data_IF_222082507519
#
_entry.id   IF_222082507519
#
_cell.length_a   1.000
_cell.length_b   1.000
_cell.length_c   1.000
_cell.angle_alpha   90.00
_cell.angle_beta   90.00
_cell.angle_gamma   90.00
#
_symmetry.space_group_name_H-M   'P 1'
#
loop_
_entity.id
_entity.type
_entity.pdbx_description
1 polymer ?
#
# COMPACT_ATOMS: atom_id res chain seq x y z
N UNK A 1 0.86 15.88 -32.83
CA UNK A 1 1.79 15.44 -31.84
C UNK A 1 2.74 16.57 -31.86
N UNK A 2 3.84 17.48 -32.68
CA UNK A 2 4.57 18.54 -32.75
C UNK A 2 3.55 19.80 -32.86
N UNK A 3 2.58 19.88 -33.39
CA UNK A 3 1.61 20.75 -33.57
C UNK A 3 0.73 21.06 -32.17
N UNK A 4 0.57 19.76 -31.60
CA UNK A 4 -0.83 19.97 -30.58
C UNK A 4 0.06 20.40 -29.22
N UNK A 5 1.41 19.93 -28.87
CA UNK A 5 2.60 20.49 -28.08
C UNK A 5 3.23 21.85 -27.88
N UNK A 6 3.19 22.46 -29.33
CA UNK A 6 3.10 23.89 -29.54
C UNK A 6 1.95 24.69 -28.78
N UNK A 7 0.78 24.03 -29.41
CA UNK A 7 -0.48 24.54 -29.37
C UNK A 7 -0.47 24.57 -27.34
N UNK A 8 -0.33 23.33 -27.00
CA UNK A 8 -0.36 23.58 -25.23
C UNK A 8 0.93 24.04 -24.34
N UNK A 9 1.57 24.07 -24.85
CA UNK A 9 3.25 24.98 -23.69
C UNK A 9 3.61 25.82 -24.52
N UNK A 10 3.62 26.55 -25.91
CA UNK A 10 3.94 27.03 -26.87
C UNK A 10 4.79 27.03 -27.54
N UNK A 11 5.50 27.58 -28.60
CA UNK A 11 6.86 27.54 -29.31
C UNK A 11 8.44 27.73 -28.82
N UNK A 12 8.22 28.50 -27.77
CA UNK A 12 9.48 28.15 -26.98
C UNK A 12 10.01 27.51 -26.43
N UNK A 13 8.79 26.72 -25.45
CA UNK A 13 9.44 25.56 -24.79
C UNK A 13 9.51 24.23 -25.70
N UNK A 14 8.72 23.86 -26.52
CA UNK A 14 9.18 23.28 -27.65
C UNK A 14 9.99 23.05 -28.32
N UNK A 15 11.02 24.43 -28.84
CA UNK A 15 11.97 24.76 -29.32
C UNK A 15 13.32 24.46 -28.09
N UNK A 16 13.19 24.95 -26.80
CA UNK A 16 14.14 24.63 -25.95
C UNK A 16 14.12 22.93 -25.42
N UNK A 17 13.03 22.38 -25.46
CA UNK A 17 13.09 20.63 -25.34
C UNK A 17 13.67 19.77 -26.33
N UNK A 18 13.56 20.42 -27.07
CA UNK A 18 14.16 20.15 -29.19
C UNK A 18 15.85 20.59 -29.13
N UNK A 19 16.06 21.56 -28.34
CA UNK A 19 17.14 22.00 -28.06
C UNK A 19 18.36 20.91 -27.21
N UNK A 20 17.20 20.91 -25.63
CA UNK A 20 17.49 20.05 -24.98
C UNK A 20 17.87 18.30 -25.48
N UNK A 21 17.05 18.08 -26.57
CA UNK A 21 17.21 16.77 -26.82
C UNK A 21 18.39 16.43 -27.93
N UNK A 22 18.45 18.04 -28.40
CA UNK A 22 19.98 17.47 -29.52
C UNK A 22 21.19 17.56 -29.03
N UNK A 23 21.29 18.97 -27.89
CA UNK A 23 21.98 18.72 -26.36
C UNK A 23 22.79 17.10 -25.95
N UNK A 24 21.42 16.45 -25.82
CA UNK A 24 21.49 15.28 -25.11
C UNK A 24 21.97 13.90 -26.34
N UNK A 25 21.74 14.33 -27.76
CA UNK A 25 22.24 13.19 -28.55
C UNK A 25 23.77 13.58 -28.76
N UNK A 26 23.68 15.09 -28.89
CA UNK A 26 25.46 15.48 -29.57
C UNK A 26 26.17 15.24 -28.12
N UNK A 27 25.72 15.22 -26.60
CA UNK A 27 26.87 14.69 -25.53
C UNK A 27 26.58 13.15 -25.37
N UNK A 28 25.81 11.93 -26.36
CA UNK A 28 25.76 11.03 -26.47
C UNK A 28 26.75 10.54 -27.51
N UNK A 29 26.97 11.38 -28.55
CA UNK A 29 27.60 10.85 -29.77
C UNK A 29 28.82 11.87 -29.85
N UNK A 30 29.40 12.28 -28.63
CA UNK A 30 30.82 13.20 -28.17
C UNK A 30 31.24 11.58 -27.18
N UNK A 31 30.71 10.77 -26.79
CA UNK A 31 31.38 9.94 -25.98
C UNK A 31 31.21 10.57 -24.08
N UNK A 32 30.47 12.01 -23.92
CA UNK A 32 30.22 12.91 -23.14
C UNK A 32 28.92 12.33 -22.17
N UNK A 33 28.80 11.21 -22.05
CA UNK A 33 27.67 10.46 -21.59
C UNK A 33 28.30 10.96 -20.17
N UNK A 34 27.38 11.82 -19.06
CA UNK A 34 27.17 12.05 -17.88
C UNK A 34 28.44 11.84 -16.89
N UNK A 35 29.59 12.33 -17.10
CA UNK A 35 31.01 12.00 -16.43
C UNK A 35 30.59 11.09 -15.87
N UNK A 36 31.14 9.72 -16.34
CA UNK A 36 31.04 8.63 -15.73
C UNK A 36 32.07 8.58 -14.84
N UNK A 37 31.61 9.07 -13.23
CA UNK A 37 32.84 9.09 -12.31
C UNK A 37 33.65 7.60 -12.63
N UNK A 38 34.63 8.16 -12.59
CA UNK A 38 35.89 7.28 -12.53
C UNK A 38 35.48 6.16 -11.32
N UNK A 39 35.60 4.60 -11.06
CA UNK A 39 35.34 3.79 -10.07
C UNK A 39 36.10 4.26 -8.54
N UNK A 40 36.88 5.73 -9.10
CA UNK A 40 37.57 5.77 -7.52
C UNK A 40 36.65 6.96 -6.74
N UNK A 41 36.13 7.80 -7.71
CA UNK A 41 35.45 8.84 -7.94
C UNK A 41 33.74 8.24 -7.14
N UNK A 42 33.31 7.03 -7.91
CA UNK A 42 31.82 6.40 -7.43
C UNK A 42 32.15 5.76 -6.13
N UNK A 43 33.16 5.41 -5.68
CA UNK A 43 33.88 5.00 -4.57
C UNK A 43 34.14 5.35 -3.71
N UNK A 44 34.61 6.90 -3.78
CA UNK A 44 34.78 8.00 -2.66
C UNK A 44 33.22 8.28 -2.29
N UNK A 45 32.15 8.78 -3.45
CA UNK A 45 31.13 9.13 -3.10
C UNK A 45 30.12 8.20 -2.54
N UNK A 46 30.11 6.69 -2.52
CA UNK A 46 29.57 6.06 -2.04
C UNK A 46 29.94 5.82 -0.87
N UNK A 47 31.42 5.81 -0.07
CA UNK A 47 31.70 5.69 1.24
C UNK A 47 31.32 6.67 2.24
N UNK A 48 31.32 8.37 1.15
CA UNK A 48 30.79 9.59 1.64
C UNK A 48 29.01 9.50 2.35
N UNK A 49 28.71 8.88 1.54
CA UNK A 49 27.14 8.05 1.30
C UNK A 49 26.73 7.17 2.75
N UNK A 50 27.71 6.41 2.49
CA UNK A 50 27.18 5.24 3.56
C UNK A 50 26.68 5.80 5.18
N UNK A 51 26.02 5.30 4.95
CA UNK A 51 25.33 5.51 6.72
C UNK A 51 25.83 4.11 7.04
N UNK A 52 26.19 4.71 8.76
CA UNK A 52 27.26 3.45 9.45
C UNK A 52 26.06 2.05 9.88
N UNK A 53 24.77 1.99 9.65
CA UNK A 53 24.20 0.87 9.26
C UNK A 53 22.62 1.20 8.14
N UNK A 54 23.04 -0.01 7.52
CA UNK A 54 22.08 -0.06 6.25
C UNK A 54 20.73 0.28 6.57
N UNK A 55 19.59 1.20 6.19
CA UNK A 55 18.35 1.43 6.88
C UNK A 55 17.00 0.00 6.87
N UNK A 56 16.90 -0.70 6.09
CA UNK A 56 16.49 -1.86 5.69
C UNK A 56 17.08 -2.93 6.67
N UNK A 57 18.30 -3.08 7.04
CA UNK A 57 18.85 -4.02 8.00
C UNK A 57 18.27 -3.70 9.52
N UNK A 58 18.50 -2.18 9.91
CA UNK A 58 18.05 -1.73 10.93
C UNK A 58 17.00 -1.92 11.47
N UNK A 59 15.73 -1.00 9.92
CA UNK A 59 14.06 -1.51 9.94
C UNK A 59 13.67 -2.52 10.59
N UNK A 60 14.61 -3.82 10.24
CA UNK A 60 14.07 -5.32 10.28
C UNK A 60 14.92 -5.88 11.83
N UNK A 61 15.89 -5.42 12.19
CA UNK A 61 16.21 -5.70 12.78
C UNK A 61 15.50 -5.09 14.02
N UNK A 62 15.20 -4.06 14.27
CA UNK A 62 14.23 -3.37 15.51
C UNK A 62 12.98 -4.14 14.84
N UNK A 63 12.01 -4.57 14.34
CA UNK A 63 10.77 -5.40 14.44
C UNK A 63 11.31 -6.74 14.58
N UNK A 64 12.07 -7.31 14.20
CA UNK A 64 12.42 -8.18 14.75
C UNK A 64 12.75 -8.67 16.47
N UNK A 65 13.46 -7.14 16.92
CA UNK A 65 13.65 -7.22 18.70
C UNK A 65 12.47 -7.15 19.03
N UNK A 66 11.55 -6.39 18.63
CA UNK A 66 9.94 -6.01 18.77
C UNK A 66 9.42 -7.49 19.43
N UNK A 67 9.26 -8.56 18.41
CA UNK A 67 8.56 -9.46 18.11
C UNK A 67 9.44 -10.04 19.42
N UNK A 68 10.72 -10.46 19.46
CA UNK A 68 11.24 -11.27 20.16
C UNK A 68 11.33 -10.94 21.62
N UNK A 69 11.26 -9.46 22.25
CA UNK A 69 10.84 -8.76 23.79
C UNK A 69 9.89 -9.05 23.76
N UNK A 70 8.43 -9.14 22.78
CA UNK A 70 7.30 -8.80 22.97
C UNK A 70 6.78 -10.71 23.66
N UNK A 71 7.49 -11.35 22.65
CA UNK A 71 6.94 -12.72 22.91
C UNK A 71 7.94 -13.47 24.48
N UNK A 72 8.91 -12.08 24.53
CA UNK A 72 9.48 -12.78 26.22
C UNK A 72 8.68 -12.36 27.18
N UNK A 73 7.67 -11.03 26.86
CA UNK A 73 7.15 -10.61 27.94
C UNK A 73 5.63 -11.43 28.33
N UNK A 74 5.00 -12.18 27.25
CA UNK A 74 3.36 -13.15 27.24
C UNK A 74 3.83 -13.92 28.29
N UNK A 75 4.81 -14.80 28.13
CA UNK A 75 5.27 -15.99 29.01
C UNK A 75 6.50 -16.20 29.67
N UNK A 76 6.70 -15.59 30.61
CA UNK A 76 7.74 -15.74 31.64
C UNK A 76 8.57 -17.19 31.51
N UNK A 77 7.41 -18.14 31.59
CA UNK A 77 7.78 -19.70 32.16
C UNK A 77 8.37 -20.55 31.21
N UNK A 78 8.46 -20.29 30.06
CA UNK A 78 8.73 -21.20 28.85
C UNK A 78 10.55 -21.04 28.88
N UNK A 79 11.10 -22.08 28.33
CA UNK A 79 12.66 -21.92 27.75
C UNK A 79 12.96 -20.09 27.24
N UNK A 80 13.92 -19.33 27.88
CA UNK A 80 14.40 -18.38 27.37
C UNK A 80 15.38 -18.33 26.22
N UNK A 81 15.93 -19.34 26.37
CA UNK A 81 17.10 -19.43 25.49
C UNK A 81 17.16 -19.44 24.45
N UNK A 82 16.05 -19.90 23.65
CA UNK A 82 15.81 -19.41 21.91
C UNK A 82 15.56 -17.70 22.11
N UNK A 83 15.17 -17.16 22.62
CA UNK A 83 14.78 -15.93 22.15
C UNK A 83 16.15 -14.93 22.61
N UNK A 84 17.12 -15.60 24.12
CA UNK A 84 18.07 -15.24 23.61
C UNK A 84 18.66 -15.12 22.28
N UNK A 85 19.11 -16.23 21.85
CA UNK A 85 19.79 -16.87 20.77
C UNK A 85 19.66 -15.84 19.74
N UNK A 86 17.99 -15.84 19.04
CA UNK A 86 17.72 -14.90 18.40
C UNK A 86 17.87 -13.34 18.73
N UNK A 87 18.11 -12.90 20.04
CA UNK A 87 18.48 -11.73 20.24
C UNK A 87 19.66 -11.03 20.19
N UNK A 88 20.89 -12.19 20.60
CA UNK A 88 22.08 -12.16 20.05
C UNK A 88 22.55 -12.16 18.84
N UNK A 89 21.37 -12.84 17.82
CA UNK A 89 21.44 -13.32 16.06
C UNK A 89 21.01 -11.61 15.72
N UNK A 90 20.32 -11.17 16.49
CA UNK A 90 19.86 -9.57 15.82
C UNK A 90 21.14 -8.27 16.11
N UNK A 91 21.79 -8.81 17.44
CA UNK A 91 22.89 -7.72 17.76
C UNK A 91 24.51 -8.50 16.84
N UNK A 92 24.14 -9.32 16.67
CA UNK A 92 25.36 -10.06 15.24
C UNK A 92 25.04 -9.29 14.26
N UNK A 93 24.00 -9.55 13.38
CA UNK A 93 23.14 -8.66 12.42
C UNK A 93 23.93 -7.58 12.18
N UNK A 94 23.11 -6.55 13.70
CA UNK A 94 23.51 -4.88 13.39
C UNK A 94 24.93 -4.77 13.43
N UNK A 95 25.89 -5.41 13.64
CA UNK A 95 27.56 -5.61 14.19
C UNK A 95 28.06 -6.08 12.88
N UNK A 96 27.38 -7.19 12.47
CA UNK A 96 28.23 -7.31 11.07
C UNK A 96 27.49 -6.28 9.94
N UNK A 97 26.50 -5.69 9.84
CA UNK A 97 26.28 -4.43 9.08
C UNK A 97 27.11 -3.15 9.23
N UNK A 98 27.41 -3.42 10.68
CA UNK A 98 27.98 -1.77 10.84
C UNK A 98 29.66 -2.51 10.73
N UNK A 99 30.21 -3.31 10.86
CA UNK A 99 31.90 -3.51 10.97
C UNK A 99 32.37 -4.03 9.74
N UNK A 100 31.36 -5.25 8.89
CA UNK A 100 31.62 -5.80 7.81
C UNK A 100 31.64 -5.63 6.46
N UNK A 101 30.15 -5.40 6.45
CA UNK A 101 29.28 -4.66 5.29
C UNK A 101 30.24 -3.58 4.67
N UNK A 102 30.94 -3.90 3.15
CA UNK A 102 31.11 -2.86 2.51
C UNK A 102 30.77 -2.44 1.30
N UNK A 103 30.26 -1.27 0.82
CA UNK A 103 29.83 -1.03 -0.93
C UNK A 103 30.54 -1.83 -2.16
N UNK A 104 31.36 -2.12 -1.64
CA UNK A 104 32.20 -3.05 -2.83
C UNK A 104 32.14 -4.86 -2.57
N UNK A 105 31.42 -5.06 -1.67
CA UNK A 105 31.00 -6.36 -1.34
C UNK A 105 30.16 -6.80 -2.36
N UNK A 106 30.44 -8.17 -2.84
CA UNK A 106 29.23 -8.84 -3.71
C UNK A 106 28.72 -9.14 -2.92
N UNK A 107 26.66 -8.87 -3.30
CA UNK A 107 25.55 -9.86 -2.91
C UNK A 107 25.58 -11.03 -2.05
N UNK A 108 26.41 -11.93 -2.82
CA UNK A 108 26.63 -13.20 -2.43
C UNK A 108 27.21 -13.56 -1.17
N UNK A 109 28.59 -12.31 -1.11
CA UNK A 109 29.67 -12.27 -0.01
C UNK A 109 28.76 -11.77 1.18
N UNK A 110 27.75 -10.58 1.13
CA UNK A 110 27.14 -9.88 1.99
C UNK A 110 26.49 -10.97 2.90
N UNK A 111 25.42 -11.61 1.88
CA UNK A 111 24.65 -12.94 2.08
C UNK A 111 24.98 -13.76 3.13
N UNK A 112 26.96 -14.36 2.60
CA UNK A 112 27.13 -15.49 3.67
C UNK A 112 27.55 -14.83 5.19
N UNK A 113 27.89 -13.26 5.12
CA UNK A 113 28.12 -12.51 6.24
C UNK A 113 26.58 -12.74 7.54
N UNK A 114 25.75 -12.55 6.61
CA UNK A 114 24.34 -12.79 7.43
C UNK A 114 23.67 -13.76 7.63
N UNK A 115 24.40 -14.87 6.99
CA UNK A 115 23.86 -16.32 7.54
C UNK A 115 23.76 -16.64 8.38
N UNK A 116 24.69 -16.79 9.28
CA UNK A 116 24.60 -17.10 10.83
C UNK A 116 24.10 -16.60 11.50
N UNK A 117 24.19 -14.98 11.62
CA UNK A 117 22.90 -14.17 12.45
C UNK A 117 21.51 -14.39 12.28
N UNK A 118 21.11 -14.37 10.83
CA UNK A 118 20.06 -14.72 10.25
C UNK A 118 19.48 -16.30 10.65
N UNK A 119 20.29 -17.72 10.76
CA UNK A 119 20.45 -18.77 11.49
C UNK A 119 19.80 -18.77 12.77
N UNK A 120 20.06 -18.00 13.52
CA UNK A 120 19.83 -17.43 14.90
C UNK A 120 18.48 -16.51 15.36
N UNK A 121 18.52 -15.81 14.57
CA UNK A 121 17.44 -15.12 14.66
C UNK A 121 16.03 -15.98 14.42
N UNK A 122 16.23 -16.76 13.02
CA UNK A 122 15.25 -18.12 12.79
C UNK A 122 14.99 -18.87 13.62
N UNK A 123 16.31 -19.26 14.51
CA UNK A 123 15.81 -20.13 15.90
C UNK A 123 15.24 -19.42 16.58
N UNK A 124 15.65 -18.03 16.90
CA UNK A 124 14.57 -17.30 18.16
C UNK A 124 13.28 -17.47 17.56
N UNK A 125 13.00 -17.18 16.61
CA UNK A 125 11.68 -16.75 15.74
C UNK A 125 10.45 -17.91 15.73
N UNK A 126 11.17 -18.93 15.94
CA UNK A 126 10.53 -20.53 15.47
C UNK A 126 9.92 -20.86 16.95
N UNK A 127 10.94 -20.27 18.10
CA UNK A 127 10.10 -20.32 19.32
C UNK A 127 9.42 -18.99 20.27
N UNK A 128 9.79 -18.33 19.19
CA UNK A 128 8.64 -17.15 20.09
C UNK A 128 6.86 -17.16 19.08
N UNK A 129 6.98 -17.32 17.86
CA UNK A 129 6.04 -17.65 17.12
C UNK A 129 4.54 -18.44 17.43
N UNK A 130 5.52 -19.36 17.94
CA UNK A 130 3.71 -20.39 19.07
C UNK A 130 3.24 -19.54 20.54
N UNK A 131 4.66 -18.81 21.38
CA UNK A 131 4.15 -18.20 22.36
C UNK A 131 3.06 -16.80 22.34
N UNK A 132 3.08 -16.32 20.87
CA UNK A 132 2.50 -15.07 20.80
C UNK A 132 1.23 -15.52 19.59
N UNK A 133 1.16 -16.77 19.28
CA UNK A 133 0.03 -17.16 19.02
C UNK A 133 -0.87 -17.99 20.14
N UNK A 134 -0.39 -18.08 21.43
CA UNK A 134 -0.99 -18.12 22.52
C UNK A 134 -2.46 -17.14 22.76
N UNK A 135 -1.52 -15.78 22.53
CA UNK A 135 -2.62 -14.38 22.92
C UNK A 135 -3.48 -14.30 22.02
N UNK A 136 -4.74 -14.32 22.15
CA UNK A 136 -6.20 -14.67 21.06
C UNK A 136 -6.09 -13.31 20.36
N UNK A 137 -6.15 -12.27 20.67
CA UNK A 137 -6.07 -10.88 20.28
C UNK A 137 -4.80 -11.13 18.41
N UNK A 138 -3.57 -11.19 19.70
CA UNK A 138 -2.62 -11.51 18.08
C UNK A 138 -2.69 -12.14 17.87
N UNK A 139 -3.41 -13.61 17.66
CA UNK A 139 -3.45 -14.81 17.28
C UNK A 139 -4.96 -14.17 15.68
N UNK A 140 -5.80 -13.47 16.14
CA UNK A 140 -7.26 -13.39 15.43
C UNK A 140 -6.72 -11.49 14.32
N UNK A 141 -6.13 -10.36 15.54
CA UNK A 141 -5.69 -9.32 14.46
C UNK A 141 -4.57 -9.05 13.66
N UNK A 142 -3.53 -10.08 14.26
CA UNK A 142 -2.16 -9.80 13.63
C UNK A 142 -2.11 -10.33 11.82
N UNK A 143 -2.84 -11.49 11.15
CA UNK A 143 -2.51 -11.80 10.30
C UNK A 143 -3.47 -11.08 9.30
N UNK A 144 -4.65 -10.16 9.41
CA UNK A 144 -5.54 -9.17 8.38
C UNK A 144 -4.43 -8.26 8.26
N UNK A 145 -3.81 -7.57 9.62
CA UNK A 145 -2.91 -6.19 10.38
C UNK A 145 -1.76 -6.28 9.25
N UNK A 146 -0.77 -7.41 8.95
CA UNK A 146 0.42 -7.38 7.84
C UNK A 146 0.14 -8.00 6.42
N UNK A 147 -1.08 -7.98 6.25
CA UNK A 147 -2.21 -8.06 5.14
C UNK A 147 -2.29 -6.91 4.63
N UNK A 148 -2.89 -5.41 5.48
CA UNK A 148 -3.05 -4.36 5.50
C UNK A 148 -1.89 -3.34 5.14
N UNK A 149 -0.55 -3.79 6.02
CA UNK A 149 0.46 -3.20 5.74
C UNK A 149 1.14 -3.32 4.60
N UNK A 150 1.04 -5.15 4.15
CA UNK A 150 1.37 -5.29 3.17
C UNK A 150 1.16 -4.59 1.83
N UNK A 151 -0.04 -4.45 1.49
CA UNK A 151 -0.87 -3.95 0.79
C UNK A 151 -0.82 -2.37 0.52
N UNK A 152 -0.70 -1.92 1.66
CA UNK A 152 -0.99 -0.23 1.84
C UNK A 152 0.49 -0.04 1.14
N UNK A 153 1.38 -0.49 2.14
CA UNK A 153 2.82 -0.53 1.97
C UNK A 153 3.20 -0.70 0.69
N UNK A 154 2.93 -1.61 -0.43
CA UNK A 154 3.54 -1.97 -2.00
C UNK A 154 3.02 -0.58 -2.41
N UNK A 155 1.68 0.02 -2.49
CA UNK A 155 0.89 1.11 -3.15
C UNK A 155 2.29 2.64 -2.49
N UNK A 156 2.35 2.73 -1.26
CA UNK A 156 2.68 3.93 -0.48
C UNK A 156 4.27 3.98 -1.00
N UNK A 157 4.81 2.68 -1.24
CA UNK A 157 6.06 1.97 -1.91
C UNK A 157 6.38 2.37 -3.21
N UNK A 158 5.51 2.55 -3.78
CA UNK A 158 5.49 2.69 -5.64
C UNK A 158 6.15 1.34 -5.89
N UNK A 159 6.05 0.38 -5.57
CA UNK A 159 6.74 -0.62 -5.59
C UNK A 159 5.29 -1.33 -6.77
N UNK A 160 3.78 -1.21 -6.13
CA UNK A 160 2.54 -1.84 -6.99
C UNK A 160 1.84 -0.62 -7.10
N UNK A 161 0.71 -0.65 -8.69
CA UNK A 161 -0.67 0.31 -8.53
C UNK A 161 -1.06 -0.61 -7.70
N UNK A 162 -2.58 0.23 -7.82
CA UNK A 162 -3.74 -0.44 -6.65
C UNK A 162 -4.17 -1.90 -6.88
N UNK A 163 -4.03 -2.16 -8.19
CA UNK A 163 -4.66 -3.25 -9.04
C UNK A 163 -4.32 -4.71 -8.47
N UNK A 164 -2.54 -4.41 -9.00
CA UNK A 164 -1.54 -5.73 -8.09
C UNK A 164 -2.11 -5.64 -6.82
N UNK A 165 -1.90 -4.60 -6.14
CA UNK A 165 -2.02 -5.04 -4.35
C UNK A 165 -2.59 -5.34 -3.84
N UNK A 166 -4.39 -4.98 -4.78
CA UNK A 166 -5.51 -5.47 -4.57
C UNK A 166 -5.60 -7.33 -4.71
N UNK A 167 -5.25 -7.79 -5.79
CA UNK A 167 -4.72 -9.10 -5.81
C UNK A 167 -3.81 -9.63 -4.86
N UNK A 168 -2.81 -8.99 -4.55
CA UNK A 168 -1.60 -9.58 -3.56
C UNK A 168 -2.70 -9.59 -1.86
N UNK A 169 -3.89 -8.55 -1.45
CA UNK A 169 -4.61 -8.78 -0.73
C UNK A 169 -6.00 -9.78 -0.69
N UNK A 170 -6.45 -10.20 -2.20
CA UNK A 170 -7.23 -11.07 -2.01
C UNK A 170 -6.31 -12.45 -2.07
N UNK A 171 -5.35 -12.68 -2.57
CA UNK A 171 -4.27 -14.19 -2.71
C UNK A 171 -4.00 -14.11 -0.87
N UNK A 172 -3.58 -12.92 0.13
CA UNK A 172 -3.18 -13.20 1.01
C UNK A 172 -4.47 -13.55 2.03
N UNK A 173 -5.98 -12.59 1.63
CA UNK A 173 -6.73 -13.14 2.47
C UNK A 173 -7.63 -14.84 2.36
N UNK A 174 -7.42 -15.45 1.01
CA UNK A 174 -7.10 -16.58 0.87
C UNK A 174 -6.66 -17.67 1.28
N UNK A 175 -5.38 -17.60 0.92
CA UNK A 175 -4.20 -18.04 2.29
C UNK A 175 -4.88 -17.95 3.54
N UNK A 176 -4.95 -17.07 4.49
CA UNK A 176 -5.33 -16.90 5.70
C UNK A 176 -6.87 -17.72 6.07
N UNK A 177 -7.65 -17.54 5.08
CA UNK A 177 -8.96 -18.36 5.35
C UNK A 177 -8.88 -19.98 5.48
N UNK A 178 -7.97 -19.96 4.21
CA UNK A 178 -7.79 -21.77 4.16
C UNK A 178 -6.78 -22.33 5.33
N UNK A 179 -5.45 -21.48 6.09
CA UNK A 179 -5.13 -21.78 7.19
C UNK A 179 -5.75 -21.97 8.24
N UNK A 180 -6.92 -21.07 8.16
CA UNK A 180 -7.73 -21.04 9.74
C UNK A 180 -8.81 -22.61 9.64
N UNK A 181 -9.13 -22.63 8.57
CA UNK A 181 -9.92 -23.80 8.55
C UNK A 181 -9.73 -25.10 8.32
N UNK A 182 -8.24 -25.08 8.17
CA UNK A 182 -7.35 -26.49 8.54
C UNK A 182 -6.97 -26.35 9.65
N UNK A 183 -6.69 -25.56 10.44
CA UNK A 183 -6.49 -25.16 12.06
C UNK A 183 -7.70 -25.88 12.89
N UNK A 184 -8.67 -25.49 12.58
CA UNK A 184 -9.98 -26.05 13.01
C UNK A 184 -10.54 -26.86 12.84
N UNK A 185 -10.05 -28.20 11.87
CA UNK A 185 -9.97 -29.23 11.76
C UNK A 185 -9.01 -30.39 12.32
N UNK A 186 -8.18 -30.05 13.69
CA UNK A 186 -7.16 -30.43 13.99
C UNK A 186 -6.08 -31.16 13.14
N UNK A 187 -6.30 -30.81 11.88
CA UNK A 187 -5.05 -30.82 10.62
C UNK A 187 -3.76 -30.28 10.94
N UNK A 188 -3.15 -30.57 12.05
CA UNK A 188 -2.20 -30.11 12.13
C UNK A 188 -0.59 -30.65 10.93
N UNK A 189 -1.44 -30.54 9.98
CA UNK A 189 0.07 -31.04 8.85
C UNK A 189 0.86 -29.51 8.83
N UNK A 190 1.45 -29.21 9.56
CA UNK A 190 2.75 -28.62 8.96
C UNK A 190 2.51 -27.64 7.72
N UNK A 191 1.82 -26.45 7.93
CA UNK A 191 0.79 -26.19 6.68
C UNK A 191 1.51 -25.82 5.26
N UNK A 192 1.11 -26.42 4.32
CA UNK A 192 1.22 -26.28 2.97
C UNK A 192 1.78 -24.25 3.21
N UNK A 193 0.38 -23.97 3.30
CA UNK A 193 -0.13 -22.63 3.34
C UNK A 193 0.73 -21.42 4.08
N UNK A 194 1.39 -22.32 5.19
CA UNK A 194 2.47 -21.47 6.19
C UNK A 194 3.73 -21.57 5.18
N UNK A 195 4.43 -22.69 4.86
CA UNK A 195 5.35 -22.88 4.24
C UNK A 195 5.68 -21.49 2.84
N UNK A 196 4.33 -21.62 2.43
CA UNK A 196 4.22 -21.04 0.85
C UNK A 196 4.01 -19.69 1.30
N UNK A 197 3.85 -19.07 2.43
CA UNK A 197 3.78 -17.88 3.17
C UNK A 197 5.20 -17.50 3.48
N UNK A 198 6.14 -18.40 4.03
CA UNK A 198 7.25 -18.65 4.01
C UNK A 198 8.19 -18.34 2.82
N UNK A 199 7.55 -19.00 1.85
CA UNK A 199 8.59 -19.18 0.33
C UNK A 199 8.57 -17.76 -0.29
N UNK A 200 7.35 -16.61 0.02
CA UNK A 200 6.85 -15.26 -0.63
C UNK A 200 8.34 -14.59 0.38
N UNK A 201 8.29 -14.33 1.55
CA UNK A 201 9.42 -13.63 2.24
C UNK A 201 10.86 -13.79 1.67
N UNK A 202 11.18 -15.78 1.24
CA UNK A 202 12.26 -15.84 0.78
C UNK A 202 12.43 -15.26 -0.73
N UNK A 203 11.66 -14.73 -1.74
CA UNK A 203 11.63 -14.92 -2.66
C UNK A 203 11.80 -13.15 -2.76
N UNK A 204 10.77 -12.51 -1.75
CA UNK A 204 11.44 -10.55 -2.07
C UNK A 204 12.50 -10.50 -0.89
N UNK A 205 13.11 -10.77 -0.27
CA UNK A 205 14.36 -11.01 0.48
C UNK A 205 15.23 -10.61 -0.57
N UNK A 206 15.72 -12.23 -1.38
CA UNK A 206 15.96 -12.43 -2.72
C UNK A 206 16.33 -11.58 -3.72
N UNK A 207 14.99 -11.05 -4.23
CA UNK A 207 14.50 -10.18 -5.35
C UNK A 207 15.18 -8.88 -4.69
N UNK A 208 14.96 -8.30 -3.46
CA UNK A 208 15.69 -6.91 -2.76
C UNK A 208 17.12 -6.92 -2.87
N UNK A 209 17.99 -7.99 -2.59
CA UNK A 209 19.18 -8.11 -2.50
C UNK A 209 19.97 -8.46 -3.88
N UNK A 210 19.24 -9.54 -4.85
CA UNK A 210 19.89 -9.79 -5.81
C UNK A 210 19.47 -9.22 -6.80
N UNK A 211 20.13 -9.11 -8.25
CA UNK A 211 19.73 -8.66 -9.63
C UNK A 211 19.49 -10.06 -10.35
N UNK A 212 18.07 -9.70 -10.39
CA UNK A 212 17.21 -11.20 -11.11
C UNK A 212 17.03 -11.13 -12.40
N UNK A 213 17.42 -9.91 -13.68
CA UNK A 213 17.60 -9.44 -14.51
C UNK A 213 18.56 -10.75 -15.33
N UNK A 214 17.74 -11.17 -16.30
CA UNK A 214 17.94 -12.37 -16.77
C UNK A 214 18.90 -11.80 -17.93
N UNK A 215 18.99 -11.03 -18.53
CA UNK A 215 19.35 -9.68 -19.68
C UNK A 215 20.58 -9.05 -19.51
N UNK A 216 21.49 -9.19 -18.88
CA UNK A 216 22.85 -8.36 -18.25
C UNK A 216 23.86 -9.40 -18.53
N UNK A 217 24.72 -8.95 -19.29
CA UNK A 217 26.35 -9.89 -19.66
C UNK A 217 27.05 -9.55 -18.62
N UNK A 218 27.27 -11.20 -18.19
CA UNK A 218 28.07 -11.03 -16.57
C UNK A 218 27.29 -10.97 -15.72
N UNK A 219 26.31 -11.40 -15.47
CA UNK A 219 25.45 -12.27 -14.12
C UNK A 219 26.29 -13.10 -14.08
N UNK A 220 27.28 -12.71 -12.39
CA UNK A 220 28.25 -14.19 -11.45
C UNK A 220 27.13 -14.93 -11.27
N UNK A 221 27.81 -15.98 -10.86
CA UNK A 221 27.37 -17.54 -10.38
C UNK A 221 26.38 -17.14 -9.11
N UNK A 222 26.73 -16.36 -8.06
CA UNK A 222 25.47 -15.90 -7.00
C UNK A 222 24.21 -15.49 -7.53
N UNK A 223 24.48 -14.26 -8.61
CA UNK A 223 22.85 -14.58 -9.48
C UNK A 223 22.06 -15.32 -10.15
N UNK A 224 22.57 -16.25 -10.16
CA UNK A 224 22.16 -17.25 -11.16
C UNK A 224 21.62 -18.51 -9.69
N UNK A 225 22.02 -18.62 -8.52
CA UNK A 225 21.88 -19.12 -7.62
C UNK A 225 20.81 -18.70 -7.21
N UNK A 226 20.81 -16.96 -7.12
CA UNK A 226 19.67 -16.60 -6.57
C UNK A 226 18.13 -16.60 -6.95
N UNK A 227 18.31 -16.29 -8.47
CA UNK A 227 17.56 -16.51 -9.26
C UNK A 227 16.72 -18.02 -9.06
N UNK A 228 17.61 -19.16 -9.16
CA UNK A 228 16.99 -20.28 -9.02
C UNK A 228 16.18 -20.58 -7.83
N UNK A 229 16.86 -20.12 -6.67
CA UNK A 229 16.08 -19.68 -5.14
C UNK A 229 14.66 -19.00 -5.28
N UNK A 230 14.76 -18.19 -6.38
CA UNK A 230 13.45 -17.19 -6.39
C UNK A 230 12.59 -18.05 -7.17
N UNK A 231 13.07 -18.52 -8.78
CA UNK A 231 11.65 -19.23 -8.99
C UNK A 231 11.63 -20.27 -8.12
N UNK A 232 12.22 -21.03 -7.73
CA UNK A 232 11.47 -22.49 -6.60
C UNK A 232 10.34 -21.95 -5.45
N UNK A 233 11.09 -20.90 -4.80
CA UNK A 233 10.41 -19.99 -3.97
C UNK A 233 8.77 -19.64 -4.32
N UNK A 234 8.82 -19.16 -6.07
CA UNK A 234 7.44 -18.75 -6.52
C UNK A 234 6.89 -19.83 -6.99
N UNK A 235 7.37 -20.54 -7.50
CA UNK A 235 6.46 -21.65 -8.03
C UNK A 235 5.76 -22.78 -6.71
N UNK A 236 6.44 -22.61 -5.41
CA UNK A 236 6.03 -22.83 -4.81
C UNK A 236 4.86 -22.26 -3.84
N UNK A 237 4.93 -21.16 -3.54
CA UNK A 237 4.19 -19.72 -3.36
C UNK A 237 3.16 -19.87 -4.06
N UNK A 238 3.07 -20.07 -5.86
CA UNK A 238 1.70 -20.41 -6.57
C UNK A 238 1.03 -21.43 -6.15
N UNK A 239 2.12 -22.74 -5.84
CA UNK A 239 1.56 -24.19 -5.38
C UNK A 239 0.42 -24.11 -4.31
N UNK A 240 0.95 -22.89 -3.51
CA UNK A 240 0.42 -23.27 -1.79
C UNK A 240 -1.23 -22.31 -2.27
N UNK A 241 -1.10 -21.29 -3.16
CA UNK A 241 -2.26 -20.49 -3.07
C UNK A 241 -3.22 -20.85 -3.99
N UNK A 242 -2.82 -22.07 -4.97
CA UNK A 242 -3.85 -23.14 -5.47
C UNK A 242 -4.30 -24.39 -4.88
N UNK A 243 -3.55 -24.50 -4.03
CA UNK A 243 -3.65 -25.80 -2.90
C UNK A 243 -5.13 -25.04 -1.83
N UNK A 244 -4.63 -23.30 -1.43
CA UNK A 244 -5.59 -22.60 -0.70
C UNK A 244 -7.33 -22.84 -1.43
N UNK A 245 -6.93 -22.15 -2.34
CA UNK A 245 -8.51 -22.03 -3.40
C UNK A 245 -8.86 -23.46 -3.45
N UNK A 246 -7.98 -24.71 -3.51
CA UNK A 246 -8.77 -25.89 -3.68
C UNK A 246 -9.67 -26.26 -2.45
N UNK A 247 -8.65 -26.00 -0.82
CA UNK A 247 -9.14 -26.33 -0.19
C UNK A 247 -10.70 -25.62 0.17
N UNK A 248 -10.69 -24.29 0.09
CA UNK A 248 -11.73 -23.26 0.32
C UNK A 248 -13.02 -24.16 -0.74
N UNK A 249 -12.91 -24.40 -2.01
CA UNK A 249 -14.04 -24.79 -2.50
C UNK A 249 -14.30 -26.14 -1.92
N UNK A 250 -13.18 -27.48 -1.94
CA UNK A 250 -13.65 -28.26 -1.45
C UNK A 250 -14.55 -28.91 -0.23
N UNK A 251 -14.30 -27.66 0.70
CA UNK A 251 -15.10 -27.25 2.04
C UNK A 251 -16.47 -26.09 1.79
N UNK A 252 -16.82 -26.27 0.46
CA UNK A 252 -17.81 -25.54 0.07
C UNK A 252 -17.95 -23.77 0.49
N UNK A 253 -16.53 -23.71 0.76
CA UNK A 253 -16.99 -21.88 1.79
C UNK A 253 -16.51 -21.11 0.37
N UNK A 254 -15.82 -21.64 -0.93
CA UNK A 254 -15.69 -20.01 -1.56
C UNK A 254 -16.81 -19.77 -2.49
N UNK A 255 -17.74 -21.03 -3.11
CA UNK A 255 -19.08 -20.87 -3.62
C UNK A 255 -19.65 -19.37 -3.06
N UNK A 256 -20.35 -19.50 -1.67
CA UNK A 256 -21.41 -18.31 -1.03
C UNK A 256 -20.67 -17.54 -1.21
N UNK A 257 -18.96 -17.12 -0.89
CA UNK A 257 -18.30 -15.76 -0.38
C UNK A 257 -18.44 -15.27 -1.69
N UNK A 258 -18.16 -16.09 -3.07
CA UNK A 258 -17.81 -15.62 -4.32
C UNK A 258 -19.41 -15.14 -4.83
N UNK A 259 -20.41 -15.71 -4.19
CA UNK A 259 -21.65 -15.11 -4.64
C UNK A 259 -22.13 -13.97 -4.20
N UNK A 260 -22.18 -14.11 -2.88
CA UNK A 260 -22.24 -12.74 -1.67
C UNK A 260 -21.33 -11.43 -2.68
N UNK A 261 -19.92 -11.89 -2.82
CA UNK A 261 -19.13 -11.08 -3.33
C UNK A 261 -19.73 -10.56 -4.60
N UNK A 262 -19.93 -11.11 -5.55
CA UNK A 262 -20.58 -10.89 -6.64
C UNK A 262 -21.56 -10.41 -7.03
N UNK A 263 -22.85 -10.99 -5.96
CA UNK A 263 -24.10 -9.62 -5.72
C UNK A 263 -24.20 -8.41 -5.00
N UNK A 264 -22.95 -8.18 -4.21
CA UNK A 264 -22.92 -6.45 -3.86
C UNK A 264 -22.13 -5.86 -5.18
N UNK A 265 -20.96 -6.20 -5.56
CA UNK A 265 -20.27 -6.01 -6.79
C UNK A 265 -21.38 -5.44 -7.82
N UNK A 266 -21.86 -6.68 -8.13
CA UNK A 266 -23.51 -6.38 -9.35
C UNK A 266 -23.70 -5.04 -8.78
N UNK A 267 -24.80 -5.17 -7.73
CA UNK A 267 -25.37 -4.19 -6.94
C UNK A 267 -24.89 -2.89 -7.30
N UNK A 268 -23.56 -2.78 -6.98
CA UNK A 268 -23.02 -1.88 -7.14
C UNK A 268 -22.96 -0.51 -8.65
N UNK A 269 -22.02 -2.11 -9.21
CA UNK A 269 -22.37 -1.87 -10.85
C UNK A 269 -23.57 -1.17 -11.30
N UNK A 270 -25.28 -2.16 -11.30
CA UNK A 270 -25.90 -1.65 -11.27
C UNK A 270 -26.51 -0.04 -10.90
N UNK A 271 -25.87 0.15 -10.20
CA UNK A 271 -25.98 2.10 -9.31
C UNK A 271 -25.46 2.90 -10.93
N UNK A 272 -23.97 2.57 -10.48
CA UNK A 272 -23.22 2.94 -11.39
C UNK A 272 -23.86 2.82 -13.04
N UNK A 273 -24.11 2.11 -13.45
CA UNK A 273 -24.65 1.97 -15.21
C UNK A 273 -25.86 2.89 -14.68
N UNK A 274 -27.13 3.52 -13.75
CA UNK A 274 -28.15 4.50 -13.54
C UNK A 274 -27.56 5.37 -13.47
N UNK A 275 -26.87 5.86 -12.81
CA UNK A 275 -26.14 7.28 -12.60
C UNK A 275 -25.44 7.62 -13.19
N UNK A 276 -24.82 7.06 -14.13
CA UNK A 276 -23.91 6.90 -15.73
C UNK A 276 -25.20 7.63 -16.83
N UNK A 277 -26.68 6.96 -16.57
CA UNK A 277 -27.54 7.54 -17.65
C UNK A 277 -28.21 8.34 -16.93
N UNK A 278 -28.27 8.94 -15.66
CA UNK A 278 -28.78 10.08 -15.20
C UNK A 278 -27.62 11.33 -15.55
N UNK A 279 -26.41 11.38 -14.85
CA UNK A 279 -25.36 12.14 -15.91
C UNK A 279 -25.36 12.53 -17.01
N UNK A 280 -25.54 11.40 -18.04
CA UNK A 280 -25.50 11.74 -19.16
C UNK A 280 -26.68 12.53 -19.65
N UNK A 281 -28.12 12.48 -19.37
CA UNK A 281 -29.26 13.15 -18.78
C UNK A 281 -28.98 14.74 -18.50
N UNK A 282 -28.58 14.44 -17.13
CA UNK A 282 -28.43 16.41 -17.20
C UNK A 282 -27.45 16.72 -18.21
N UNK A 283 -25.91 16.40 -18.26
CA UNK A 283 -24.82 16.96 -19.25
C UNK A 283 -26.21 17.13 -20.57
N UNK A 284 -27.11 16.69 -21.20
CA UNK A 284 -27.35 16.74 -22.43
C UNK A 284 -28.54 18.06 -22.47
N UNK A 285 -29.08 17.92 -21.32
CA UNK A 285 -29.93 19.09 -21.04
C UNK A 285 -29.10 20.63 -20.78
N UNK A 286 -27.81 20.87 -20.85
CA UNK A 286 -27.16 21.05 -19.59
C UNK A 286 -26.92 22.01 -18.38
N UNK A 287 -27.58 20.84 -17.81
CA UNK A 287 -27.30 20.80 -16.29
C UNK A 287 -25.78 21.44 -15.76
N UNK A 288 -24.78 20.82 -16.17
CA UNK A 288 -23.28 21.19 -15.80
C UNK A 288 -23.47 22.39 -16.16
N UNK A 289 -23.51 23.11 -17.13
CA UNK A 289 -23.82 24.91 -17.12
C UNK A 289 -23.96 25.86 -16.79
N UNK A 290 -25.29 25.20 -15.97
CA UNK A 290 -26.11 25.97 -15.12
C UNK A 290 -25.62 25.85 -13.45
N UNK A 291 -24.78 24.39 -13.16
CA UNK A 291 -24.16 24.74 -11.66
C UNK A 291 -23.27 25.64 -12.15
N UNK A 292 -22.20 25.21 -13.02
CA UNK A 292 -20.53 26.17 -12.88
C UNK A 292 -21.04 27.45 -13.06
N UNK A 293 -22.28 28.12 -13.56
CA UNK A 293 -22.41 29.44 -13.80
C UNK A 293 -23.40 29.95 -12.57
N UNK A 294 -23.45 29.22 -11.45
CA UNK A 294 -23.87 29.23 -10.29
C UNK A 294 -22.99 29.39 -9.24
N UNK A 295 -22.28 28.42 -9.57
CA UNK A 295 -20.76 28.65 -8.91
C UNK A 295 -20.08 29.61 -9.52
N UNK A 296 -19.74 29.84 -10.72
CA UNK A 296 -19.15 31.07 -10.61
C UNK A 296 -19.25 32.68 -10.24
N UNK A 297 -21.11 32.73 -10.11
CA UNK A 297 -21.41 33.45 -9.63
C UNK A 297 -21.35 34.07 -8.21
N UNK A 298 -20.35 33.56 -7.48
CA UNK A 298 -19.97 33.57 -6.11
C UNK A 298 -18.14 34.36 -7.01
N UNK A 299 -17.48 35.27 -6.00
CA UNK A 299 -16.81 35.74 -6.73
C UNK A 299 -15.25 35.40 -5.80
N UNK A 300 -15.61 34.78 -4.52
CA UNK A 300 -14.84 34.30 -3.49
C UNK A 300 -14.36 32.83 -3.70
N UNK A 301 -13.35 32.51 -3.96
CA UNK A 301 -13.07 30.82 -4.15
C UNK A 301 -13.33 30.05 -3.64
N UNK A 302 -12.65 30.58 -1.85
CA UNK A 302 -13.00 29.62 -0.77
C UNK A 302 -14.71 29.25 0.14
N UNK A 303 -15.41 30.47 -0.61
CA UNK A 303 -17.03 29.91 -0.32
C UNK A 303 -17.34 29.19 -1.61
N UNK A 304 -17.00 29.43 -2.76
CA UNK A 304 -17.13 28.28 -3.79
C UNK A 304 -16.97 26.86 -3.31
N UNK A 305 -15.71 26.63 -2.81
CA UNK A 305 -14.96 25.75 -2.35
C UNK A 305 -15.62 24.85 -1.16
N UNK A 306 -16.27 25.88 -0.17
CA UNK A 306 -17.03 25.27 1.16
C UNK A 306 -18.61 24.84 0.36
N UNK A 307 -19.14 25.65 -0.30
CA UNK A 307 -20.92 25.35 -0.72
C UNK A 307 -20.46 24.01 -1.87
N UNK A 308 -19.20 23.52 -2.48
CA UNK A 308 -19.28 22.13 -3.05
C UNK A 308 -19.09 21.16 -1.91
N UNK A 309 -18.19 21.38 -0.97
CA UNK A 309 -18.08 20.53 0.12
C UNK A 309 -18.97 20.20 1.05
N UNK A 310 -19.91 21.33 1.20
CA UNK A 310 -21.60 21.04 1.49
C UNK A 310 -22.48 19.89 0.91
N UNK A 311 -22.22 20.51 -0.41
CA UNK A 311 -23.47 19.43 -1.58
C UNK A 311 -22.75 18.43 -1.55
N UNK A 312 -20.97 18.33 -1.58
CA UNK A 312 -20.48 17.00 -1.88
C UNK A 312 -21.33 16.05 -0.26
N UNK A 313 -21.39 16.90 0.88
CA UNK A 313 -21.68 16.26 2.24
C UNK A 313 -22.82 15.03 2.19
N UNK A 314 -23.70 16.49 2.10
CA UNK A 314 -25.38 15.83 1.86
C UNK A 314 -25.49 14.91 0.76
N UNK A 315 -24.80 15.09 -0.60
CA UNK A 315 -25.00 14.23 -1.84
C UNK A 315 -24.23 12.60 -1.50
N UNK A 316 -23.17 12.23 -0.51
CA UNK A 316 -23.52 11.27 0.10
C UNK A 316 -24.07 10.52 1.39
N UNK A 317 -24.87 11.15 1.31
CA UNK A 317 -25.96 10.20 2.05
C UNK A 317 -26.75 9.38 1.34
N UNK A 318 -26.73 9.91 0.19
CA UNK A 318 -27.67 9.14 -0.68
C UNK A 318 -26.98 8.08 -2.06
N UNK A 319 -25.90 8.77 -3.05
CA UNK A 319 -24.93 8.23 -3.75
C UNK A 319 -24.16 8.04 -2.70
N UNK A 320 -23.49 6.46 -4.07
CA UNK A 320 -22.23 6.62 -3.43
C UNK A 320 -20.80 7.00 -3.60
N UNK A 321 -19.96 7.11 -3.19
CA UNK A 321 -18.27 7.62 -3.29
C UNK A 321 -17.83 7.72 -4.59
N UNK A 322 -18.00 6.48 -5.38
CA UNK A 322 -17.12 6.09 -6.81
C UNK A 322 -18.74 7.67 -7.58
N UNK A 323 -19.85 7.48 -7.32
CA UNK A 323 -20.97 8.23 -8.54
C UNK A 323 -20.67 9.35 -8.19
N UNK A 324 -20.59 9.89 -6.75
CA UNK A 324 -20.34 11.45 -6.48
C UNK A 324 -18.96 11.86 -7.37
N UNK A 325 -18.29 11.08 -7.32
CA UNK A 325 -16.84 11.84 -7.99
C UNK A 325 -16.74 11.55 -9.48
N UNK A 326 -17.70 10.72 -10.22
CA UNK A 326 -17.91 10.74 -11.65
C UNK A 326 -18.87 11.66 -12.27
N UNK A 327 -19.91 12.22 -11.01
CA UNK A 327 -20.99 13.22 -11.07
C UNK A 327 -20.27 14.55 -10.66
N UNK A 328 -19.64 15.00 -9.92
CA UNK A 328 -19.57 16.38 -8.92
C UNK A 328 -17.98 16.66 -9.31
N UNK A 329 -17.01 15.96 -9.25
CA UNK A 329 -15.71 16.30 -10.11
C UNK A 329 -15.29 16.53 -11.17
N UNK A 330 -16.24 16.04 -12.30
CA UNK A 330 -16.36 17.09 -13.62
C UNK A 330 -16.72 17.94 -13.51
N UNK A 331 -18.04 18.42 -12.94
CA UNK A 331 -18.77 19.17 -13.29
C UNK A 331 -18.13 20.85 -12.44
N UNK A 332 -17.30 20.42 -11.02
CA UNK A 332 -17.43 21.24 -10.29
C UNK A 332 -15.34 21.32 -10.64
N UNK A 333 -14.50 20.64 -11.27
CA UNK A 333 -13.17 20.67 -11.36
C UNK A 333 -13.10 21.68 -12.41
N UNK A 334 -13.20 22.18 -13.06
CA UNK A 334 -13.00 23.67 -14.07
C UNK A 334 -12.94 24.62 -13.14
N UNK A 335 -13.83 24.27 -12.44
CA UNK A 335 -14.31 25.78 -11.55
C UNK A 335 -13.14 26.29 -10.17
N UNK A 336 -12.85 24.62 -9.29
CA UNK A 336 -12.12 24.87 -8.35
C UNK A 336 -10.39 24.48 -8.45
N UNK A 337 -10.35 23.81 -9.51
CA UNK A 337 -8.61 23.25 -10.46
C UNK A 337 -8.30 24.13 -10.65
N UNK A 338 -9.24 25.26 -11.51
CA UNK A 338 -8.92 26.02 -12.48
C UNK A 338 -8.10 27.58 -11.83
N UNK A 339 -8.97 27.61 -10.22
CA UNK A 339 -8.64 28.57 -9.32
C UNK A 339 -7.09 28.65 -9.13
N UNK A 340 -6.80 29.21 -7.90
CA UNK A 340 -5.36 29.26 -6.66
C UNK A 340 -5.19 28.45 -6.08
N UNK A 341 -6.57 27.57 -5.80
CA UNK A 341 -6.76 26.32 -4.84
C UNK A 341 -4.91 25.24 -5.26
N UNK A 342 -4.40 24.91 -4.47
CA UNK A 342 -3.71 23.51 -4.76
C UNK A 342 -4.59 22.20 -5.18
N UNK A 343 -4.31 21.74 -6.09
CA UNK A 343 -4.99 20.74 -6.55
C UNK A 343 -4.92 19.67 -5.41
N UNK A 344 -3.63 19.19 -4.83
CA UNK A 344 -3.50 17.73 -3.88
C UNK A 344 -4.38 18.03 -2.39
N UNK A 345 -4.10 19.19 -2.08
CA UNK A 345 -5.09 20.03 -1.04
C UNK A 345 -6.50 19.88 -1.15
N UNK A 346 -6.68 20.11 -2.22
CA UNK A 346 -8.65 19.72 -2.94
C UNK A 346 -8.92 18.73 -2.85
N UNK A 347 -7.94 17.68 -3.74
CA UNK A 347 -8.70 16.29 -3.43
C UNK A 347 -8.55 15.68 -2.41
N UNK A 348 -7.53 15.83 -1.89
CA UNK A 348 -7.55 15.68 -0.19
C UNK A 348 -8.65 15.89 0.67
N UNK A 349 -9.22 16.99 0.44
CA UNK A 349 -10.34 17.55 1.23
C UNK A 349 -11.37 17.38 0.84
N UNK A 350 -11.82 16.87 -0.45
CA UNK A 350 -13.16 16.11 -0.83
C UNK A 350 -13.05 14.70 -0.74
N UNK A 351 -11.86 14.14 -0.25
CA UNK A 351 -12.17 12.58 -0.09
C UNK A 351 -12.35 12.60 1.54
N UNK A 352 -11.45 13.40 2.56
CA UNK A 352 -11.87 12.86 3.34
C UNK A 352 -13.67 13.42 3.95
N UNK A 353 -13.76 14.43 3.12
CA UNK A 353 -15.19 14.96 3.16
C UNK A 353 -15.91 13.87 3.00
N UNK A 354 -16.05 13.06 1.63
CA UNK A 354 -16.45 11.79 1.55
C UNK A 354 -16.61 10.62 2.57
N UNK A 355 -15.57 10.56 2.85
CA UNK A 355 -15.34 9.64 4.03
C UNK A 355 -16.08 9.42 4.96
N UNK A 356 -16.42 11.04 5.49
CA UNK A 356 -17.60 11.18 7.14
C UNK A 356 -18.50 11.38 6.22
N UNK A 357 -18.90 11.31 5.26
CA UNK A 357 -20.72 11.23 4.63
C UNK A 357 -20.89 9.75 4.74
N UNK A 358 -19.69 9.14 4.04
CA UNK A 358 -19.98 7.21 4.47
C UNK A 358 -20.32 7.48 5.42
N UNK A 359 -20.35 7.97 6.87
CA UNK A 359 -20.46 7.35 7.87
C UNK A 359 -21.49 8.35 9.03
N UNK A 360 -21.95 9.13 8.12
CA UNK A 360 -23.10 10.00 8.62
C UNK A 360 -24.63 9.47 8.31
N UNK A 361 -24.99 9.15 9.50
CA UNK A 361 -26.76 8.98 9.59
C UNK A 361 -27.34 10.28 8.55
N UNK A 362 -28.22 9.87 8.30
CA UNK A 362 -29.48 8.67 8.24
C UNK A 362 -28.63 7.37 7.15
N UNK A 363 -28.10 7.61 6.82
CA UNK A 363 -27.78 6.40 5.44
C UNK A 363 -26.25 5.98 5.22
N UNK A 364 -25.35 6.38 6.00
CA UNK A 364 -24.17 6.00 6.00
C UNK A 364 -23.96 4.30 5.89
N UNK A 365 -23.34 4.15 4.70
CA UNK A 365 -23.62 2.93 4.27
C UNK A 365 -22.27 1.52 5.04
N UNK A 366 -21.37 2.32 5.82
CA UNK A 366 -21.04 1.48 6.73
C UNK A 366 -21.63 1.26 7.69
N UNK A 367 -22.40 2.14 8.18
CA UNK A 367 -23.44 1.77 9.61
C UNK A 367 -24.36 0.08 9.03
N UNK A 368 -24.64 0.62 7.58
CA UNK A 368 -25.81 -0.57 7.77
C UNK A 368 -24.83 -1.59 7.43
N UNK A 369 -23.69 -1.79 6.71
CA UNK A 369 -23.10 -2.64 6.59
C UNK A 369 -22.73 -3.78 8.28
N UNK A 370 -22.60 -2.46 8.95
CA UNK A 370 -22.34 -2.89 10.63
C UNK A 370 -23.54 -3.77 11.04
N UNK A 371 -24.87 -2.89 10.83
CA UNK A 371 -25.92 -3.53 11.26
C UNK A 371 -26.49 -5.26 10.72
N UNK A 372 -26.23 -5.17 9.66
CA UNK A 372 -26.19 -6.95 8.93
C UNK A 372 -25.59 -7.80 9.37
N UNK A 373 -24.39 -7.59 9.94
CA UNK A 373 -23.36 -8.16 11.17
C UNK A 373 -23.51 -8.20 12.66
N UNK A 374 -24.60 -7.30 12.74
CA UNK A 374 -24.56 -7.09 14.49
C UNK A 374 -25.82 -8.00 15.03
N UNK A 375 -25.21 -8.72 16.23
CA UNK A 375 -26.77 -8.99 17.05
C UNK A 375 -28.08 -8.70 17.26
N UNK A 376 -29.01 -8.82 17.01
CA UNK A 376 -30.38 -8.42 17.01
C UNK A 376 -30.80 -7.68 18.24
N UNK A 377 -30.16 -7.39 19.61
CA UNK A 377 -29.95 -6.65 20.31
C UNK A 377 -29.24 -5.52 20.36
N UNK A 378 -28.35 -5.40 19.23
CA UNK A 378 -27.36 -4.03 18.63
C UNK A 378 -28.41 -3.32 17.80
N UNK A 379 -29.16 -2.41 18.69
CA UNK A 379 -30.19 -1.34 17.49
C UNK A 379 -29.53 -0.51 17.02
N UNK A 380 -30.37 0.11 15.62
CA UNK A 380 -29.67 1.14 14.94
C UNK A 380 -29.15 2.12 15.16
N UNK A 381 -29.79 2.92 16.46
CA UNK A 381 -29.67 4.12 17.56
C UNK A 381 -28.40 3.63 18.39
N UNK A 382 -28.41 2.39 19.02
CA UNK A 382 -26.91 2.32 19.28
C UNK A 382 -25.92 2.56 18.71
N UNK A 383 -25.68 2.04 17.17
CA UNK A 383 -24.69 1.99 16.15
C UNK A 383 -24.45 3.51 15.53
N UNK A 384 -25.36 4.36 15.58
CA UNK A 384 -25.51 5.68 15.41
C UNK A 384 -25.02 6.69 16.52
N UNK A 385 -25.17 6.03 17.70
CA UNK A 385 -24.47 6.84 19.03
C UNK A 385 -23.18 6.22 18.59
N UNK A 386 -23.06 5.24 18.52
CA UNK A 386 -21.16 4.95 18.27
C UNK A 386 -20.64 5.35 17.67
N UNK A 387 -21.04 5.92 16.77
CA UNK A 387 -20.17 6.74 15.26
C UNK A 387 -19.83 7.97 15.59
N UNK A 388 -21.27 8.33 16.44
CA UNK A 388 -20.93 10.67 16.45
C UNK A 388 -19.32 10.21 16.91
N UNK A 389 -18.31 10.24 17.88
CA UNK A 389 -17.00 10.34 18.38
C UNK A 389 -16.42 10.10 17.51
N UNK A 390 -16.37 9.21 16.12
CA UNK A 390 -15.57 8.95 14.68
C UNK A 390 -15.80 10.31 14.28
N UNK A 391 -17.32 10.71 13.63
CA UNK A 391 -17.66 11.73 12.92
C UNK A 391 -17.21 12.83 13.70
N UNK A 392 -17.60 13.20 14.55
CA UNK A 392 -16.57 14.48 15.44
C UNK A 392 -15.01 15.06 15.11
N UNK A 393 -14.44 13.30 15.67
CA UNK A 393 -12.50 13.33 15.11
C UNK A 393 -12.31 13.62 13.28
N UNK A 394 -13.47 13.11 12.94
CA UNK A 394 -13.09 13.60 11.30
C UNK A 394 -13.62 15.14 10.92
N UNK A 395 -14.42 15.79 11.10
CA UNK A 395 -14.62 16.87 11.13
C UNK A 395 -13.75 17.65 11.55
N UNK A 396 -13.27 17.98 13.27
CA UNK A 396 -11.82 17.99 13.59
C UNK A 396 -10.77 17.85 12.39
N UNK A 397 -10.39 16.59 12.20
CA UNK A 397 -9.51 16.35 11.12
C UNK A 397 -9.74 17.39 10.20
N UNK A 398 -10.54 17.26 9.25
CA UNK A 398 -11.49 18.28 8.44
C UNK A 398 -11.14 19.79 8.35
N UNK A 399 -11.72 20.47 9.61
CA UNK A 399 -11.22 21.96 10.20
C UNK A 399 -9.54 22.09 10.43
N UNK A 400 -8.56 20.81 11.06
CA UNK A 400 -7.52 21.23 10.80
C UNK A 400 -6.93 21.06 9.50
N UNK A 401 -7.31 20.30 8.66
CA UNK A 401 -6.54 20.21 7.15
C UNK A 401 -7.07 21.59 6.54
N UNK A 402 -7.91 21.79 6.72
CA UNK A 402 -8.57 23.55 6.38
C UNK A 402 -7.65 24.81 6.84
N UNK A 403 -7.22 24.41 8.26
CA UNK A 403 -6.45 25.46 8.89
C UNK A 403 -5.49 25.43 8.63
N UNK A 404 -4.64 24.44 8.72
CA UNK A 404 -3.07 23.80 8.61
C UNK A 404 -3.06 23.15 7.10
N UNK A 405 -2.77 23.98 5.66
CA UNK A 405 -2.70 23.02 4.73
C UNK A 405 -1.69 22.44 4.45
N UNK A 406 -0.53 22.65 5.40
CA UNK A 406 0.54 22.35 4.88
C UNK A 406 0.93 20.87 5.39
N UNK A 407 0.15 20.48 6.45
CA UNK A 407 -0.12 19.20 6.83
C UNK A 407 0.01 17.99 5.56
N UNK A 408 -0.94 18.45 4.77
CA UNK A 408 -1.53 17.70 3.59
C UNK A 408 -0.29 17.54 2.19
N UNK A 409 0.36 18.60 2.51
CA UNK A 409 1.81 18.72 1.44
C UNK A 409 3.19 18.16 2.16
N UNK A 410 3.13 17.68 3.38
CA UNK A 410 4.52 17.30 3.90
C UNK A 410 4.47 15.88 3.37
N UNK A 411 3.98 15.07 3.48
CA UNK A 411 4.25 13.51 3.12
C UNK A 411 4.66 13.66 1.64
N UNK A 412 3.98 14.32 0.61
CA UNK A 412 3.94 14.52 -1.07
C UNK A 412 5.85 15.56 -1.30
N UNK A 413 6.28 16.35 0.08
CA UNK A 413 7.03 17.13 -0.44
C UNK A 413 8.26 16.01 0.06
N UNK A 414 8.13 15.42 1.05
CA UNK A 414 9.30 14.33 1.87
C UNK A 414 9.75 13.27 0.70
N UNK A 415 8.95 12.98 -0.36
CA UNK A 415 8.83 11.91 -1.02
C UNK A 415 9.61 12.38 -2.23
N UNK A 416 10.65 11.96 -2.87
CA UNK A 416 11.12 11.84 -3.71
C UNK A 416 10.74 12.19 -5.35
N UNK A 417 10.79 13.34 -5.78
CA UNK A 417 9.98 13.54 -7.03
C UNK A 417 10.79 12.44 -7.95
N UNK A 418 10.21 11.50 -8.60
CA UNK A 418 10.10 9.81 -9.18
C UNK A 418 10.12 9.97 -10.68
#
# INVERSE_FOLDING_TARGET
CKASMIELHGQEKWDRSVARKQELADKAASGDAAVALTPEEEYAKALANTAPLSGVVLVIGLMLGLILTTAFGVRPDYDRRPLIVGGVGIAALLLVDWLLVNPQMTPGVTTLLYLLPILAILYGLRAAFPRLAEVDILRVVFPPLVLVVAVLGSILGGITNPTPAAALGAAGAIMLAAQRKLSDEGKGHRSIIMQSTFAIVIMLLVGVNFDLRTNVEGAGFENWVAMLISFGAYYFAMFGLLYACWILWSHRILAPIVRESAKVTSMVFAILIGSQMLNLVLISFGGEDYIQTFLRSFEEEWVVFLIVMVIMFILGFVLDFLEIIYIVVPIVGPVIYGGTLDPAWVTIMITVNLQTSFLTPPFGFALFYLRGVAPPEVTTGHIYRGVVPFIIIQVIGLGLLWMFPSIVTILPALLPQN
#
